data_IF_307848927802
#
_entry.id   IF_307848927802
#
_cell.length_a   1.000
_cell.length_b   1.000
_cell.length_c   1.000
_cell.angle_alpha   90.00
_cell.angle_beta   90.00
_cell.angle_gamma   90.00
#
_symmetry.space_group_name_H-M   'P 1'
#
loop_
_entity.id
_entity.type
_entity.pdbx_description
1 polymer ?
#
# COMPACT_ATOMS: atom_id res chain seq x y z
N UNK A 1 2.34 10.17 6.06
CA UNK A 1 3.03 8.58 5.28
C UNK A 1 1.69 8.36 4.27
N UNK A 2 2.46 8.11 3.10
CA UNK A 2 1.48 7.60 2.00
C UNK A 2 1.80 6.42 0.94
N UNK A 3 0.80 5.82 0.95
CA UNK A 3 1.42 4.60 -0.20
C UNK A 3 1.39 5.05 -1.80
N UNK A 4 1.65 3.97 -2.68
CA UNK A 4 2.09 4.94 -3.97
C UNK A 4 0.77 4.47 -4.99
N UNK A 5 1.06 3.09 -4.89
CA UNK A 5 -0.21 2.63 -6.27
C UNK A 5 -1.62 2.56 -5.09
N UNK A 6 -2.60 3.49 -6.32
CA UNK A 6 -4.04 3.87 -5.88
C UNK A 6 -3.92 4.58 -5.39
N UNK A 7 -2.65 5.40 -4.95
CA UNK A 7 -2.65 6.72 -3.95
C UNK A 7 -1.89 7.81 -4.54
N UNK A 8 -0.65 7.74 -5.46
CA UNK A 8 -0.26 8.49 -6.17
C UNK A 8 -0.24 8.75 -7.50
N UNK A 9 -0.46 7.26 -7.83
CA UNK A 9 -0.14 6.64 -9.31
C UNK A 9 -1.46 5.61 -9.35
N UNK A 10 -2.84 5.42 -10.67
CA UNK A 10 -3.11 4.63 -11.00
C UNK A 10 -2.72 3.99 -11.90
N UNK A 11 -2.13 2.50 -10.60
CA UNK A 11 -1.55 1.74 -11.42
C UNK A 11 -1.50 0.06 -11.44
N UNK A 12 -3.22 -0.31 -10.81
CA UNK A 12 -3.30 -1.39 -10.58
C UNK A 12 -3.52 -1.73 -12.02
N UNK A 13 -4.23 -1.23 -13.24
CA UNK A 13 -3.96 -2.11 -14.79
C UNK A 13 -3.25 -2.02 -15.19
N UNK A 14 -1.98 -1.66 -14.70
CA UNK A 14 -0.67 -1.64 -15.13
C UNK A 14 -0.03 -2.50 -14.80
N UNK A 15 -0.13 -3.21 -13.39
CA UNK A 15 0.40 -3.93 -12.80
C UNK A 15 -0.30 -5.34 -13.28
N UNK A 16 -1.29 -5.43 -13.33
CA UNK A 16 -2.51 -6.44 -14.30
C UNK A 16 -1.97 -6.89 -15.37
N UNK A 17 -1.81 -5.59 -16.32
CA UNK A 17 -0.99 -6.12 -17.79
C UNK A 17 0.18 -6.41 -18.01
N UNK A 18 0.74 -6.05 -16.91
CA UNK A 18 2.41 -6.22 -16.86
C UNK A 18 2.19 -7.63 -16.58
N UNK A 19 1.91 -8.18 -15.50
CA UNK A 19 1.71 -9.92 -14.95
C UNK A 19 1.27 -10.69 -16.34
N UNK A 20 -0.22 -10.10 -16.81
CA UNK A 20 -0.53 -11.12 -17.71
C UNK A 20 0.15 -11.27 -18.84
N UNK A 21 1.06 -10.12 -19.64
CA UNK A 21 1.86 -10.15 -20.65
C UNK A 21 2.94 -10.92 -20.09
N UNK A 22 3.48 -10.88 -19.31
CA UNK A 22 4.89 -12.17 -18.58
C UNK A 22 4.61 -13.85 -18.09
N UNK A 23 3.43 -13.77 -17.92
CA UNK A 23 2.44 -14.79 -17.80
C UNK A 23 2.03 -15.70 -19.41
N UNK A 24 1.64 -15.07 -20.30
CA UNK A 24 1.50 -15.19 -21.64
C UNK A 24 2.74 -15.83 -22.48
N UNK A 25 3.78 -14.46 -22.20
CA UNK A 25 4.77 -14.91 -23.04
C UNK A 25 5.85 -16.27 -22.32
N UNK A 26 5.22 -16.49 -21.23
CA UNK A 26 6.62 -17.88 -20.63
C UNK A 26 5.76 -19.07 -20.21
N UNK A 27 4.08 -19.20 -21.05
CA UNK A 27 3.65 -19.99 -20.84
C UNK A 27 3.24 -20.63 -19.07
N UNK A 28 2.57 -19.64 -18.63
CA UNK A 28 1.77 -19.28 -17.94
C UNK A 28 -0.29 -19.42 -18.00
N UNK A 29 -0.88 -19.57 -17.50
CA UNK A 29 -2.08 -19.79 -17.69
C UNK A 29 -2.49 -18.72 -17.06
N UNK A 30 -3.07 -17.46 -17.05
CA UNK A 30 -4.11 -16.76 -16.40
C UNK A 30 -5.44 -16.94 -16.19
N UNK A 31 -5.83 -16.59 -14.81
CA UNK A 31 -7.35 -17.44 -14.16
C UNK A 31 -7.81 -15.68 -13.84
N UNK A 32 -9.15 -16.08 -13.69
CA UNK A 32 -9.84 -14.58 -13.88
C UNK A 32 -9.76 -14.09 -12.26
N UNK A 33 -9.82 -15.10 -11.14
CA UNK A 33 -9.36 -14.67 -10.10
C UNK A 33 -8.12 -13.81 -9.91
N UNK A 34 -6.99 -13.99 -10.41
CA UNK A 34 -5.53 -13.85 -10.27
C UNK A 34 -5.36 -12.31 -10.36
N UNK A 35 -5.63 -11.71 -11.04
CA UNK A 35 -5.86 -10.09 -10.66
C UNK A 35 -6.51 -9.87 -9.36
N UNK A 36 -7.45 -10.10 -8.70
CA UNK A 36 -7.71 -10.24 -7.21
C UNK A 36 -6.64 -10.32 -5.78
N UNK A 37 -6.39 -12.06 -6.32
CA UNK A 37 -5.30 -12.86 -5.53
C UNK A 37 -3.96 -12.25 -5.53
N UNK A 38 -3.57 -11.24 -6.56
CA UNK A 38 -2.18 -10.50 -6.29
C UNK A 38 -2.38 -9.00 -5.72
N UNK A 39 -3.72 -8.54 -5.84
CA UNK A 39 -3.59 -6.91 -5.10
C UNK A 39 -2.99 -6.78 -4.31
N UNK A 40 -2.46 -5.80 -3.93
CA UNK A 40 -1.43 -5.85 -2.49
C UNK A 40 -0.68 -6.55 -2.04
N UNK A 41 -0.31 -7.58 -2.99
CA UNK A 41 0.95 -8.44 -2.47
C UNK A 41 2.00 -7.90 -2.84
N UNK A 42 2.97 -7.80 -1.80
CA UNK A 42 4.67 -7.67 -2.04
C UNK A 42 5.36 -8.48 -3.65
N UNK A 43 6.00 -8.15 -4.17
CA UNK A 43 6.92 -8.43 -5.35
C UNK A 43 7.73 -10.16 -4.69
N UNK A 44 8.14 -10.37 -3.46
CA UNK A 44 7.84 -11.90 -3.46
C UNK A 44 6.65 -13.14 -3.80
N UNK A 45 5.67 -12.94 -3.33
CA UNK A 45 4.30 -13.09 -3.01
C UNK A 45 3.78 -13.39 -4.20
N UNK A 46 3.45 -12.27 -5.55
CA UNK A 46 3.32 -12.04 -6.23
C UNK A 46 3.93 -13.03 -7.64
N UNK A 47 5.34 -13.02 -7.26
CA UNK A 47 6.35 -13.50 -8.50
C UNK A 47 5.91 -15.18 -8.34
N UNK A 48 5.64 -16.08 -6.73
CA UNK A 48 5.81 -17.02 -6.34
C UNK A 48 4.05 -17.53 -7.08
N UNK A 49 2.83 -16.27 -6.70
CA UNK A 49 1.64 -17.11 -7.18
C UNK A 49 1.89 -17.03 -8.45
N UNK A 50 2.39 -16.15 -9.39
CA UNK A 50 2.89 -16.54 -10.89
C UNK A 50 3.16 -17.69 -11.13
N UNK A 51 4.78 -17.79 -10.50
CA UNK A 51 5.06 -19.25 -10.85
C UNK A 51 4.19 -20.27 -10.34
N UNK A 52 4.25 -20.41 -8.88
CA UNK A 52 4.09 -21.70 -8.58
C UNK A 52 1.66 -22.20 -8.61
N UNK A 53 0.97 -20.79 -8.77
CA UNK A 53 0.08 -21.42 -9.46
C UNK A 53 -0.63 -21.20 -11.03
N UNK A 54 -0.04 -20.05 -11.62
CA UNK A 54 -0.13 -19.72 -12.79
C UNK A 54 0.37 -19.95 -13.83
N UNK A 55 1.67 -20.97 -13.76
CA UNK A 55 2.75 -21.97 -13.84
C UNK A 55 3.16 -21.35 -15.25
N UNK A 56 3.57 -20.10 -14.63
CA UNK A 56 4.45 -19.13 -15.41
C UNK A 56 6.38 -20.34 -15.17
N UNK A 57 7.07 -20.21 -16.46
CA UNK A 57 7.80 -20.92 -16.60
C UNK A 57 9.57 -20.37 -16.14
N UNK A 58 9.63 -19.55 -15.33
CA UNK A 58 10.54 -18.95 -15.00
C UNK A 58 11.12 -18.52 -13.44
N UNK A 59 12.14 -18.20 -13.21
CA UNK A 59 12.39 -17.84 -11.46
C UNK A 59 11.56 -16.93 -10.97
N UNK A 60 11.27 -16.79 -9.54
CA UNK A 60 10.31 -16.08 -9.12
C UNK A 60 11.21 -14.55 -9.69
N UNK A 61 12.50 -14.21 -9.35
CA UNK A 61 12.81 -13.35 -9.27
C UNK A 61 13.24 -12.70 -11.50
N UNK A 62 12.94 -13.56 -11.84
CA UNK A 62 12.89 -12.90 -13.28
C UNK A 62 11.79 -12.49 -13.75
N UNK A 63 10.75 -13.67 -12.95
CA UNK A 63 9.11 -12.67 -12.78
C UNK A 63 8.91 -11.13 -13.09
N UNK A 64 9.54 -11.33 -11.78
CA UNK A 64 9.88 -9.62 -10.89
C UNK A 64 10.54 -9.16 -12.05
N UNK A 65 11.43 -9.18 -12.01
CA UNK A 65 12.57 -8.20 -12.70
C UNK A 65 11.72 -7.78 -14.47
N UNK A 66 10.90 -9.07 -14.95
CA UNK A 66 9.78 -8.68 -16.27
C UNK A 66 8.67 -7.88 -16.20
N UNK A 67 8.20 -8.24 -15.13
CA UNK A 67 6.95 -7.31 -14.63
C UNK A 67 7.11 -5.67 -14.19
N UNK A 68 8.46 -5.76 -13.46
CA UNK A 68 8.59 -4.57 -13.15
C UNK A 68 9.59 -3.73 -14.34
N UNK A 69 10.06 -4.22 -15.09
CA UNK A 69 11.01 -3.50 -16.63
C UNK A 69 9.38 -3.12 -17.33
N UNK A 70 8.66 -3.95 -17.23
CA UNK A 70 7.24 -3.16 -18.17
C UNK A 70 6.52 -2.52 -17.46
N UNK A 71 6.39 -2.36 -16.55
CA UNK A 71 5.95 -1.43 -15.67
C UNK A 71 6.66 0.28 -15.82
N UNK A 72 8.21 0.15 -15.76
CA UNK A 72 8.75 1.13 -15.59
C UNK A 72 8.91 1.73 -17.20
N UNK A 73 9.33 0.86 -18.06
CA UNK A 73 9.00 1.40 -19.34
C UNK A 73 7.33 1.89 -19.99
N UNK A 74 6.38 1.64 -19.55
CA UNK A 74 5.23 2.19 -19.49
C UNK A 74 5.26 3.64 -18.49
N UNK A 75 5.89 3.55 -17.41
CA UNK A 75 5.78 5.13 -16.23
C UNK A 75 6.56 5.87 -17.33
N UNK A 76 7.40 5.61 -17.83
CA UNK A 76 8.29 6.55 -18.67
C UNK A 76 7.75 6.91 -19.73
N UNK A 77 7.01 6.65 -20.40
CA UNK A 77 6.69 7.02 -21.33
C UNK A 77 5.07 8.13 -20.75
N UNK A 78 4.44 7.06 -20.20
CA UNK A 78 3.43 8.23 -19.71
C UNK A 78 2.75 7.81 -17.90
N UNK A 79 3.15 8.39 -17.02
CA UNK A 79 3.18 8.53 -15.58
C UNK A 79 1.70 8.65 -15.13
N UNK A 80 0.72 7.67 -14.76
CA UNK A 80 -0.67 8.11 -14.68
C UNK A 80 -0.90 8.74 -13.12
N UNK A 81 -0.29 10.21 -13.02
CA UNK A 81 -0.61 10.29 -11.68
C UNK A 81 -1.99 10.21 -11.34
N UNK A 82 -2.38 10.10 -9.95
CA UNK A 82 -3.65 10.22 -9.77
C UNK A 82 -4.18 11.74 -9.09
N UNK A 83 -5.28 12.29 -9.85
CA UNK A 83 -5.69 12.98 -9.78
C UNK A 83 -5.59 14.33 -8.06
N UNK A 84 -4.99 14.99 -8.17
CA UNK A 84 -4.49 15.76 -7.32
C UNK A 84 -3.29 15.63 -5.86
N UNK A 85 -2.65 14.82 -6.53
CA UNK A 85 -1.55 14.11 -5.88
C UNK A 85 -0.52 14.42 -5.77
N UNK A 86 0.15 14.87 -6.78
CA UNK A 86 1.21 16.22 -6.21
C UNK A 86 0.65 17.36 -5.55
N UNK A 87 -0.41 17.80 -5.66
CA UNK A 87 -0.66 19.16 -4.64
C UNK A 87 -1.03 18.76 -3.50
N UNK A 88 -1.18 17.18 -2.90
CA UNK A 88 -1.76 16.40 -1.49
C UNK A 88 -0.04 16.26 -1.11
N UNK A 89 0.32 15.40 -1.68
CA UNK A 89 2.28 15.37 -1.33
C UNK A 89 2.61 16.73 -0.89
N UNK A 90 2.18 17.90 -1.73
CA UNK A 90 3.28 19.33 -1.62
C UNK A 90 2.74 19.95 -0.59
N UNK A 91 0.91 19.85 -0.41
CA UNK A 91 0.16 20.94 0.79
C UNK A 91 0.63 20.15 2.13
N UNK A 92 0.59 18.62 2.57
CA UNK A 92 1.01 18.32 4.13
C UNK A 92 2.64 17.98 4.18
N UNK A 93 3.67 18.15 2.73
CA UNK A 93 4.90 18.11 3.08
C UNK A 93 5.26 19.48 3.66
N UNK A 94 4.31 20.61 2.92
CA UNK A 94 4.61 22.19 3.73
C UNK A 94 4.30 22.17 5.45
N UNK A 95 3.91 21.53 5.85
CA UNK A 95 3.61 21.48 7.30
C UNK A 95 4.24 19.78 8.01
N UNK A 96 4.76 18.99 7.57
CA UNK A 96 4.58 17.64 7.91
C UNK A 96 5.76 17.10 7.17
N UNK A 97 6.98 15.92 7.81
CA UNK A 97 7.85 15.39 7.11
C UNK A 97 6.98 14.44 7.06
N UNK A 98 7.52 13.86 5.40
CA UNK A 98 6.70 13.18 4.86
C UNK A 98 7.35 11.57 4.34
N UNK A 99 6.70 10.38 4.66
CA UNK A 99 7.62 9.66 4.18
C UNK A 99 6.48 8.73 3.15
N UNK A 100 7.03 7.62 2.64
CA UNK A 100 6.70 6.92 1.46
C UNK A 100 6.14 5.44 1.85
N UNK A 101 5.31 4.59 2.15
CA UNK A 101 5.11 3.34 2.12
C UNK A 101 4.68 2.32 1.48
N UNK A 102 5.25 1.52 0.69
CA UNK A 102 4.92 1.08 -0.34
C UNK A 102 5.05 -0.22 -0.64
N UNK A 103 4.23 -1.79 -1.22
CA UNK A 103 4.35 -2.75 -1.61
C UNK A 103 5.23 -2.83 -3.20
N UNK A 104 5.11 -1.67 -3.44
CA UNK A 104 6.27 -1.67 -4.80
C UNK A 104 7.35 -1.91 -4.67
N UNK A 105 8.35 -2.81 -5.68
CA UNK A 105 9.96 -2.67 -5.63
C UNK A 105 10.23 -1.29 -5.55
N UNK A 106 11.35 -1.30 -5.17
CA UNK A 106 12.30 -0.13 -4.60
C UNK A 106 12.55 0.79 -6.18
N UNK A 107 13.09 0.29 -6.98
CA UNK A 107 13.20 0.35 -8.61
C UNK A 107 11.91 1.33 -9.29
N UNK A 108 10.44 0.86 -8.84
CA UNK A 108 9.44 1.52 -9.26
C UNK A 108 8.63 2.64 -8.55
N UNK A 109 9.16 2.43 -7.36
CA UNK A 109 8.97 3.77 -5.99
C UNK A 109 10.30 4.53 -6.69
N UNK A 110 11.49 4.43 -6.60
CA UNK A 110 12.21 5.52 -7.46
C UNK A 110 12.12 5.82 -8.70
N UNK A 111 11.53 5.40 -9.65
CA UNK A 111 11.02 5.82 -10.66
C UNK A 111 9.73 6.91 -10.99
N UNK A 112 9.16 6.11 -10.27
CA UNK A 112 7.85 7.18 -9.84
C UNK A 112 8.21 8.47 -9.38
N UNK A 113 8.68 8.26 -7.87
CA UNK A 113 9.38 9.39 -8.01
C UNK A 113 10.30 10.75 -8.40
N UNK A 114 11.00 10.45 -9.28
CA UNK A 114 11.51 11.07 -9.95
C UNK A 114 10.87 11.62 -11.43
N UNK A 115 9.91 10.32 -12.13
CA UNK A 115 9.31 11.55 -13.29
C UNK A 115 8.31 12.27 -12.65
N UNK A 116 7.97 12.11 -11.16
CA UNK A 116 6.95 12.79 -10.70
C UNK A 116 7.15 14.08 -10.23
N UNK A 117 8.56 13.78 -10.36
CA UNK A 117 8.86 15.34 -9.09
C UNK A 117 9.18 15.53 -7.75
N UNK A 118 8.77 14.29 -7.06
CA UNK A 118 8.36 14.45 -5.52
C UNK A 118 9.61 13.78 -5.06
N UNK A 119 10.23 13.55 -5.10
CA UNK A 119 11.46 12.11 -4.45
C UNK A 119 12.06 13.12 -3.16
N UNK A 120 12.49 14.80 -3.18
CA UNK A 120 12.64 15.29 -2.20
C UNK A 120 11.76 15.71 -1.41
N UNK A 121 10.49 15.69 -1.64
CA UNK A 121 9.20 15.77 -1.02
C UNK A 121 9.07 14.33 0.52
N UNK A 122 9.60 13.37 -0.04
CA UNK A 122 10.03 12.62 1.04
C UNK A 122 11.05 12.26 1.91
N UNK A 123 11.17 12.38 2.83
CA UNK A 123 12.48 12.17 4.06
C UNK A 123 13.05 10.59 3.82
N UNK A 124 11.58 9.72 4.00
CA UNK A 124 11.65 7.98 3.97
C UNK A 124 10.90 7.48 2.50
N UNK A 125 11.70 6.67 2.39
CA UNK A 125 10.86 5.87 1.63
C UNK A 125 11.11 4.44 2.25
N UNK A 126 9.96 3.86 2.06
CA UNK A 126 9.72 2.22 2.45
C UNK A 126 9.36 1.58 1.30
N UNK A 127 9.82 0.33 0.68
CA UNK A 127 9.30 -0.89 0.03
C UNK A 127 9.06 -2.37 0.82
N UNK A 128 8.12 -2.66 0.77
CA UNK A 128 7.78 -3.81 1.37
C UNK A 128 9.40 -5.10 0.96
N UNK A 129 9.92 -4.93 -0.06
CA UNK A 129 11.10 -5.51 -0.36
C UNK A 129 12.13 -5.67 0.90
N UNK A 130 11.91 -4.32 1.84
CA UNK A 130 13.03 -4.19 3.07
C UNK A 130 12.60 -4.82 4.36
N UNK A 131 11.08 -5.13 4.22
CA UNK A 131 10.62 -5.39 5.96
C UNK A 131 10.60 -7.28 5.36
N UNK A 132 10.80 -7.82 6.74
CA UNK A 132 10.31 -9.47 7.08
C UNK A 132 9.22 -9.56 5.98
N UNK A 133 7.87 -8.59 6.13
CA UNK A 133 6.57 -9.19 5.80
C UNK A 133 5.75 -7.48 4.78
N UNK A 134 5.19 -7.99 4.09
CA UNK A 134 4.96 -6.81 3.27
C UNK A 134 3.08 -6.90 3.85
N UNK A 135 2.36 -5.80 3.48
CA UNK A 135 0.87 -5.27 3.90
C UNK A 135 0.34 -6.65 3.37
N UNK A 136 -0.64 -7.52 4.44
CA UNK A 136 -1.31 -6.34 5.60
C UNK A 136 -0.33 -6.49 6.88
N UNK A 137 0.70 -6.81 6.88
CA UNK A 137 1.30 -7.05 8.08
C UNK A 137 1.92 -5.42 8.63
N UNK A 138 2.05 -5.19 9.55
CA UNK A 138 2.52 -3.54 9.97
C UNK A 138 4.15 -3.46 9.68
N UNK A 139 4.72 -3.71 8.93
CA UNK A 139 6.26 -3.86 9.28
C UNK A 139 6.94 -2.62 8.25
N UNK A 140 6.07 -2.62 7.25
CA UNK A 140 6.67 -1.41 5.94
C UNK A 140 6.05 -0.24 7.27
N UNK A 141 5.38 0.40 7.56
CA UNK A 141 4.73 1.43 8.40
C UNK A 141 5.41 1.23 9.60
N UNK A 142 5.87 0.32 10.31
CA UNK A 142 6.56 0.27 11.57
C UNK A 142 7.89 0.77 11.01
N UNK A 143 8.54 0.53 9.84
CA UNK A 143 10.22 0.92 9.42
C UNK A 143 9.81 2.01 8.84
N UNK A 144 9.10 2.26 8.30
CA UNK A 144 8.92 4.05 7.99
C UNK A 144 8.59 5.07 9.01
N UNK A 145 7.76 4.70 10.41
CA UNK A 145 8.17 5.43 11.31
C UNK A 145 9.47 5.85 12.01
N UNK A 146 9.71 4.05 12.21
CA UNK A 146 11.14 4.15 12.80
C UNK A 146 12.04 5.27 12.10
N UNK A 147 12.32 5.15 10.79
CA UNK A 147 13.35 5.85 10.00
C UNK A 147 13.08 7.72 10.01
N UNK A 148 11.57 7.72 10.06
CA UNK A 148 11.31 9.18 9.92
C UNK A 148 11.52 9.66 11.49
N UNK A 149 11.86 8.65 12.64
CA UNK A 149 12.04 9.14 14.08
C UNK A 149 11.09 9.71 14.60
N UNK A 150 9.75 8.98 14.29
CA UNK A 150 8.34 9.27 14.79
C UNK A 150 7.76 8.32 15.43
N UNK A 151 7.67 8.36 16.46
CA UNK A 151 6.05 7.27 16.99
C UNK A 151 5.03 6.82 15.94
N UNK A 152 4.54 5.71 15.77
CA UNK A 152 3.49 4.93 14.61
C UNK A 152 2.29 6.00 15.41
N UNK A 153 1.80 6.14 16.41
CA UNK A 153 0.30 6.64 17.02
C UNK A 153 0.61 8.13 16.54
N UNK A 154 1.70 9.11 16.13
CA UNK A 154 2.01 10.37 15.86
C UNK A 154 1.58 10.24 14.35
N UNK A 155 1.87 9.59 13.92
CA UNK A 155 1.36 9.33 12.13
C UNK A 155 0.19 8.89 11.44
N UNK A 156 0.18 9.99 10.39
CA UNK A 156 -1.13 9.80 9.87
C UNK A 156 -0.72 8.63 8.02
N UNK A 157 -1.24 7.46 7.85
CA UNK A 157 -1.46 6.97 6.68
C UNK A 157 -2.28 7.27 5.42
N UNK A 158 -1.83 7.30 4.29
CA UNK A 158 -2.99 7.53 3.32
C UNK A 158 -2.88 6.68 2.72
N UNK A 159 -4.01 5.52 1.79
CA UNK A 159 -4.53 4.09 1.31
C UNK A 159 -5.37 4.06 0.45
N UNK A 160 -5.48 3.25 -0.15
CA UNK A 160 -6.98 2.80 -0.91
C UNK A 160 -6.52 1.63 -0.78
N UNK A 161 -6.20 0.71 -0.40
CA UNK A 161 -6.07 -0.71 -0.36
C UNK A 161 -6.66 -1.25 1.08
N UNK A 162 -7.18 -2.37 1.38
CA UNK A 162 -8.04 -3.14 1.70
C UNK A 162 -6.52 -3.80 2.61
N UNK A 163 -5.24 -4.30 2.04
CA UNK A 163 -4.14 -4.54 2.92
C UNK A 163 -3.44 -3.43 3.51
N UNK A 164 -2.80 -2.52 2.59
CA UNK A 164 -2.62 -1.26 2.90
C UNK A 164 -3.85 -0.53 4.40
N UNK A 165 -4.50 -0.41 4.29
CA UNK A 165 -5.65 0.06 5.61
C UNK A 165 -5.14 -0.48 6.71
N UNK A 166 -5.56 -1.92 6.37
CA UNK A 166 -4.98 -3.24 7.41
C UNK A 166 -3.77 -3.19 8.12
N UNK A 167 -2.45 -2.32 7.61
CA UNK A 167 -1.52 -2.53 7.86
C UNK A 167 -0.92 -1.29 8.67
N UNK A 168 -1.83 -0.03 7.98
CA UNK A 168 -1.52 1.18 8.73
C UNK A 168 -2.15 0.78 10.48
N UNK A 169 -3.18 0.12 10.22
CA UNK A 169 -4.42 0.28 11.27
C UNK A 169 -3.39 -0.62 12.78
N UNK A 170 -2.73 -1.57 11.98
CA UNK A 170 -1.90 -2.58 13.18
C UNK A 170 -0.46 -2.26 13.49
N UNK A 171 -0.11 -0.91 12.60
CA UNK A 171 1.18 -0.22 13.06
C UNK A 171 1.12 0.69 14.19
N UNK A 172 -0.49 1.03 14.32
CA UNK A 172 -1.00 1.81 15.19
C UNK A 172 -1.12 3.19 14.58
N UNK A 173 -1.05 3.74 13.05
CA UNK A 173 -1.42 5.01 12.83
C UNK A 173 -2.59 5.21 12.96
N UNK A 174 -3.03 6.97 12.30
CA UNK A 174 -4.46 7.34 11.74
C UNK A 174 -4.13 6.61 10.55
N UNK A 175 -5.32 6.25 9.99
CA UNK A 175 -5.64 5.84 8.80
C UNK A 175 -6.76 6.89 7.51
N UNK A 176 -6.66 7.36 6.89
CA UNK A 176 -7.08 7.80 6.24
C UNK A 176 -7.43 7.49 4.58
N UNK A 177 -8.58 6.67 4.61
CA UNK A 177 -8.82 5.53 3.55
C UNK A 177 -9.06 7.13 2.11
N UNK A 178 -8.56 6.60 1.03
CA UNK A 178 -9.18 6.71 -0.62
C UNK A 178 -9.70 5.67 -1.15
N UNK A 179 -10.47 4.82 -1.10
CA UNK A 179 -11.23 3.95 -1.74
C UNK A 179 -11.35 4.63 -3.50
N UNK A 180 -10.55 3.46 -4.35
CA UNK A 180 -10.65 3.39 -5.77
C UNK A 180 -11.60 3.14 -6.24
N UNK A 181 -12.56 3.69 -6.99
CA UNK A 181 -14.20 3.34 -7.25
C UNK A 181 -13.70 2.19 -8.30
N UNK A 182 -13.29 1.42 -8.79
CA UNK A 182 -12.99 0.21 -9.42
C UNK A 182 -12.57 -0.93 -8.69
N UNK A 183 -12.00 -0.24 -7.49
CA UNK A 183 -11.93 -1.93 -6.46
C UNK A 183 -12.12 -1.34 -5.06
N UNK A 184 -13.38 -1.21 -4.81
CA UNK A 184 -13.89 -0.69 -3.77
C UNK A 184 -13.36 -1.63 -2.49
N UNK A 185 -13.27 -0.75 -1.35
CA UNK A 185 -13.14 -1.54 -0.01
C UNK A 185 -14.29 -2.05 0.55
N UNK A 186 -14.44 -3.03 1.12
CA UNK A 186 -15.31 -3.42 1.93
C UNK A 186 -15.98 -2.86 3.31
N UNK A 187 -17.05 -3.29 3.83
CA UNK A 187 -17.29 -1.96 5.14
C UNK A 187 -16.80 -1.90 5.85
N UNK A 188 -15.92 -3.64 6.41
CA UNK A 188 -14.89 -4.15 7.49
C UNK A 188 -13.83 -3.16 7.59
N UNK A 189 -13.12 -3.05 6.43
CA UNK A 189 -12.00 -2.23 6.18
C UNK A 189 -12.22 -0.57 6.39
N UNK A 190 -13.81 -0.16 5.51
CA UNK A 190 -13.83 1.43 5.78
C UNK A 190 -13.88 1.41 7.87
N UNK A 191 -14.70 0.70 8.16
CA UNK A 191 -14.88 0.78 9.15
C UNK A 191 -13.35 1.10 10.52
N UNK A 192 -12.33 0.43 9.75
CA UNK A 192 -11.22 0.15 10.55
C UNK A 192 -10.35 1.53 10.12
N UNK A 193 -10.71 2.42 9.18
CA UNK A 193 -10.25 3.62 9.17
C UNK A 193 -10.72 5.01 9.98
N UNK A 194 -9.84 5.77 9.90
CA UNK A 194 -9.83 6.96 11.13
C UNK A 194 -11.15 8.10 10.37
N UNK A 195 -10.78 7.96 8.62
CA UNK A 195 -11.08 8.79 7.80
C UNK A 195 -11.94 8.19 6.74
N UNK A 196 -12.25 8.43 5.86
CA UNK A 196 -12.82 7.95 4.72
C UNK A 196 -13.03 9.49 3.74
N UNK A 197 -12.12 9.67 2.62
CA UNK A 197 -12.66 10.72 1.49
C UNK A 197 -12.28 10.01 0.26
N UNK A 198 -13.09 10.76 -0.84
CA UNK A 198 -13.26 10.48 -2.30
C UNK A 198 -12.18 11.01 -2.84
N UNK A 199 -11.31 11.73 -2.78
CA UNK A 199 -10.08 11.83 -3.34
C UNK A 199 -8.86 13.02 -2.67
N UNK A 200 -8.28 12.67 -3.31
CA UNK A 200 -6.67 13.26 -2.44
C UNK A 200 -6.78 15.10 -2.42
N UNK A 201 -7.72 15.49 -3.17
CA UNK A 201 -7.77 16.70 -3.26
C UNK A 201 -8.66 17.09 -1.85
N UNK A 202 -9.27 16.37 -0.76
CA UNK A 202 -10.31 16.88 -0.06
C UNK A 202 -9.15 16.57 1.47
N UNK A 203 -8.12 15.89 1.16
CA UNK A 203 -7.10 16.22 2.08
C UNK A 203 -6.42 16.84 2.75
N UNK A 204 -7.16 18.12 3.84
CA UNK A 204 -6.64 19.59 4.01
C UNK A 204 -6.06 19.14 5.22
N UNK A 205 -4.75 20.14 5.90
CA UNK A 205 -3.96 20.33 7.15
C UNK A 205 -5.19 20.57 7.87
N UNK A 206 -6.02 21.15 7.79
CA UNK A 206 -6.68 21.12 8.92
C UNK A 206 -7.59 20.04 9.37
N UNK A 207 -7.71 19.15 8.25
CA UNK A 207 -8.05 17.44 8.84
C UNK A 207 -7.51 16.91 9.85
N UNK A 208 -6.07 17.04 9.22
CA UNK A 208 -4.56 15.94 9.65
C UNK A 208 -4.57 16.40 10.78
N UNK A 209 -4.54 18.07 11.44
CA UNK A 209 -4.20 18.57 12.56
C UNK A 209 -5.31 18.11 13.76
N UNK A 210 -6.47 17.50 12.71
CA UNK A 210 -7.71 17.40 13.84
C UNK A 210 -7.34 15.94 14.34
N UNK A 211 -6.75 15.24 14.07
CA UNK A 211 -6.40 13.70 14.49
C UNK A 211 -5.40 14.16 15.94
N UNK A 212 -5.22 15.31 16.06
CA UNK A 212 -3.93 15.17 17.21
C UNK A 212 -4.91 15.60 18.27
N UNK A 213 -6.34 16.77 17.98
CA UNK A 213 -6.87 17.29 19.52
C UNK A 213 -7.78 15.86 19.82
N UNK A 214 -7.85 14.82 18.84
CA UNK A 214 -8.53 13.07 19.22
C UNK A 214 -7.88 12.18 20.00
N UNK A 215 -6.41 12.77 20.66
CA UNK A 215 -5.52 11.86 21.19
C UNK A 215 -5.95 11.72 22.65
N UNK A 216 -6.49 12.12 23.47
CA UNK A 216 -7.07 11.95 24.88
C UNK A 216 -8.96 11.03 24.56
N UNK A 217 -9.58 10.91 23.38
CA UNK A 217 -10.83 10.37 23.37
C UNK A 217 -10.48 8.75 23.14
N UNK A 218 -9.72 8.68 22.79
CA UNK A 218 -9.13 7.16 22.41
C UNK A 218 -8.23 6.19 23.01
N UNK A 219 -7.54 6.80 24.02
CA UNK A 219 -6.61 6.25 24.81
C UNK A 219 -7.18 5.79 26.07
N UNK A 220 -8.26 6.57 26.15
CA UNK A 220 -9.39 6.41 27.16
C UNK A 220 -10.49 4.90 26.95
N UNK A 221 -10.25 4.88 26.02
CA UNK A 221 -11.13 3.81 24.88
C UNK A 221 -10.42 2.61 24.87
N UNK A 222 -9.19 2.35 24.51
CA UNK A 222 -8.01 0.99 24.87
C UNK A 222 -7.96 0.72 26.12
N UNK A 223 -8.37 1.31 26.95
CA UNK A 223 -8.13 0.71 28.41
C UNK A 223 -9.20 0.00 29.17
N UNK A 224 -10.60 0.11 28.50
CA UNK A 224 -11.48 -0.87 28.93
C UNK A 224 -10.80 -2.27 28.41
N UNK A 225 -10.27 -2.74 29.69
CA UNK A 225 -10.23 -4.41 29.55
C UNK A 225 -11.09 -5.44 28.82
N UNK A 226 -12.39 -5.05 28.46
CA UNK A 226 -13.17 -5.70 27.83
C UNK A 226 -13.44 -6.06 25.83
N UNK A 227 -12.32 -5.16 25.47
CA UNK A 227 -11.91 -4.79 24.21
C UNK A 227 -10.71 -5.92 23.54
N UNK A 228 -10.13 -5.82 24.95
CA UNK A 228 -8.82 -6.75 24.13
C UNK A 228 -8.88 -8.19 23.80
N UNK A 229 -10.21 -8.62 24.67
CA UNK A 229 -10.56 -9.89 24.51
C UNK A 229 -11.92 -10.49 23.06
N UNK A 230 -11.67 -9.40 22.04
CA UNK A 230 -12.23 -9.12 20.76
C UNK A 230 -11.39 -9.50 19.77
N UNK A 231 -10.14 -9.09 20.00
CA UNK A 231 -9.63 -9.54 18.96
C UNK A 231 -9.46 -11.35 19.03
N UNK A 232 -10.06 -11.92 18.32
CA UNK A 232 -9.98 -13.42 17.55
C UNK A 232 -8.42 -13.68 16.99
N UNK A 233 -7.34 -14.09 17.86
CA UNK A 233 -6.13 -14.77 17.11
C UNK A 233 -7.00 -14.75 15.64
N UNK A 234 -7.24 -14.38 15.02
CA UNK A 234 -7.53 -14.48 13.52
C UNK A 234 -6.66 -15.19 12.77
N UNK A 235 -7.56 -16.79 13.12
CA UNK A 235 -6.68 -17.76 12.33
C UNK A 235 -6.17 -17.00 11.08
N UNK A 236 -5.21 -17.06 10.43
CA UNK A 236 -4.29 -15.91 9.61
C UNK A 236 -4.98 -16.40 8.14
N UNK A 237 -6.01 -17.43 8.46
CA UNK A 237 -6.23 -18.43 6.98
C UNK A 237 -7.98 -18.52 6.45
N UNK A 238 -8.24 -17.69 7.09
CA UNK A 238 -9.88 -17.65 6.56
C UNK A 238 -9.88 -16.58 4.80
N UNK A 239 -9.28 -16.05 4.76
CA UNK A 239 -9.21 -15.55 3.49
C UNK A 239 -7.88 -15.21 2.38
N UNK A 240 -6.76 -16.05 2.94
CA UNK A 240 -5.57 -16.21 2.47
C UNK A 240 -4.93 -17.72 2.26
N UNK A 241 -5.10 -17.90 1.77
CA UNK A 241 -4.09 -19.12 1.69
C UNK A 241 -2.83 -19.30 1.41
N UNK A 242 -2.35 -18.92 1.56
CA UNK A 242 -0.92 -19.02 1.15
C UNK A 242 -0.50 -19.61 0.61
N UNK A 243 0.74 -20.21 -0.25
CA UNK A 243 1.07 -21.83 -0.41
C UNK A 243 1.52 -22.66 0.61
N UNK A 244 1.19 -23.66 0.32
CA UNK A 244 1.68 -24.84 0.74
C UNK A 244 2.73 -25.04 0.82
N UNK A 245 3.57 -25.20 2.28
CA UNK A 245 4.84 -25.37 1.55
C UNK A 245 5.61 -26.73 1.51
#
# INVERSE_FOLDING_TARGET
MFDLDGVLVDSEQLWDQARRQVATEHAGRWREEATAAMQGMSSPEWSAYMRDTLGVRLRREEISDLVVQSLIDHYERHLPLLPGAVEAVRRLGSRWPLALASSANRQVIDTVLDLAGLRDMFQITVSSEEVPRGKPWPDVYLEAAHRLGCPPESCVAVEDSANGVRSAVAAGLRTVAVPNPEYPLGEDVLRQADLTVTSLTDITVDMIDRFDDRRGGRFERRLDEEEIESFPASDPHSDWAGPPD
#
